data_IF_093789203939
#
_entry.id   IF_093789203939
#
_cell.length_a   1.000
_cell.length_b   1.000
_cell.length_c   1.000
_cell.angle_alpha   90.00
_cell.angle_beta   90.00
_cell.angle_gamma   90.00
#
_symmetry.space_group_name_H-M   'P 1'
#
loop_
_entity.id
_entity.type
_entity.pdbx_description
1 polymer ?
#
# COMPACT_ATOMS: atom_id res chain seq x y z
N UNK A 1 -17.75 3.79 -7.96
CA UNK A 1 -16.55 4.44 -8.20
C UNK A 1 -15.31 4.17 -7.33
N UNK A 2 -14.66 3.08 -8.00
CA UNK A 2 -13.58 2.76 -7.33
C UNK A 2 -12.49 3.08 -6.52
N UNK A 3 -12.49 4.75 -6.93
CA UNK A 3 -11.42 5.71 -6.85
C UNK A 3 -12.20 5.99 -5.23
N UNK A 4 -13.22 6.02 -4.92
CA UNK A 4 -14.24 7.32 -4.21
C UNK A 4 -13.57 7.02 -2.26
N UNK A 5 -13.03 5.55 -2.21
CA UNK A 5 -12.71 5.11 -0.91
C UNK A 5 -11.38 5.72 -0.72
N UNK A 6 -10.42 5.25 -1.66
CA UNK A 6 -8.75 5.54 -1.86
C UNK A 6 -8.24 6.53 -1.52
N UNK A 7 -9.94 7.81 -2.61
CA UNK A 7 -9.07 9.45 -2.10
C UNK A 7 -9.60 10.08 -0.78
N UNK A 8 -10.77 9.73 -0.50
CA UNK A 8 -10.89 9.56 1.25
C UNK A 8 -9.99 8.87 2.11
N UNK A 9 -9.18 7.85 1.89
CA UNK A 9 -8.43 7.85 3.06
C UNK A 9 -7.06 8.30 2.55
N UNK A 10 -6.78 8.41 1.33
CA UNK A 10 -5.39 9.39 1.10
C UNK A 10 -5.84 10.59 1.77
N UNK A 11 -6.79 11.36 1.88
CA UNK A 11 -7.39 12.74 2.06
C UNK A 11 -7.09 12.97 3.80
N UNK A 12 -7.68 11.55 3.98
CA UNK A 12 -7.86 11.41 5.52
C UNK A 12 -6.36 11.48 6.36
N UNK A 13 -5.70 10.87 5.72
CA UNK A 13 -4.33 10.49 5.95
C UNK A 13 -3.65 11.87 5.63
N UNK A 14 -3.67 12.46 4.59
CA UNK A 14 -2.76 13.58 4.09
C UNK A 14 -3.03 14.66 5.28
N UNK A 15 -4.11 14.61 6.31
CA UNK A 15 -4.73 15.35 7.70
C UNK A 15 -3.88 15.69 8.60
N UNK A 16 -3.19 13.90 9.14
CA UNK A 16 -2.17 14.24 9.94
C UNK A 16 -1.10 15.10 9.91
N UNK A 17 -0.49 15.53 11.50
CA UNK A 17 0.74 16.12 11.60
C UNK A 17 2.15 15.46 10.36
N UNK A 18 2.49 16.24 9.46
CA UNK A 18 3.96 15.27 9.15
C UNK A 18 4.78 15.38 10.11
N UNK A 19 4.61 16.10 11.49
CA UNK A 19 6.18 15.45 12.67
C UNK A 19 5.90 13.95 12.83
N UNK A 20 4.67 13.87 13.02
CA UNK A 20 4.21 12.10 13.61
C UNK A 20 5.03 11.05 12.53
N UNK A 21 4.97 11.56 11.21
CA UNK A 21 5.66 10.79 10.21
C UNK A 21 7.04 10.43 10.05
N UNK A 22 7.73 9.59 11.51
CA UNK A 22 9.04 9.93 11.73
C UNK A 22 9.77 8.78 10.92
N UNK A 23 9.27 7.86 10.43
CA UNK A 23 9.95 6.68 9.34
C UNK A 23 8.78 6.18 8.41
N UNK A 24 9.23 5.42 7.25
CA UNK A 24 8.56 5.23 6.75
C UNK A 24 8.66 3.94 6.17
N UNK A 25 8.49 2.90 6.42
CA UNK A 25 8.71 1.35 5.76
C UNK A 25 7.74 0.71 4.46
N UNK A 26 8.86 0.18 3.27
CA UNK A 26 8.44 0.57 2.42
C UNK A 26 8.62 -1.18 2.16
N UNK A 27 7.97 -1.79 1.77
CA UNK A 27 7.80 -3.45 1.60
C UNK A 27 6.93 -3.96 0.25
N UNK A 28 7.17 -5.08 -0.26
CA UNK A 28 6.88 -5.69 -1.41
C UNK A 28 5.56 -7.19 -0.33
N UNK A 29 4.71 -6.97 -0.91
CA UNK A 29 3.81 -8.33 -0.66
C UNK A 29 3.52 -8.71 -1.70
N UNK A 30 2.79 -10.09 -1.49
CA UNK A 30 2.62 -11.13 -2.72
C UNK A 30 1.48 -11.42 -1.85
N UNK A 31 0.02 -10.71 -2.91
CA UNK A 31 -1.38 -11.28 -2.04
C UNK A 31 -1.54 -12.83 -2.15
N UNK A 32 -1.94 -13.80 -1.51
CA UNK A 32 -1.48 -15.04 -1.11
C UNK A 32 -3.19 -15.52 -1.39
N UNK A 33 -3.54 -16.23 -2.85
CA UNK A 33 -4.54 -16.64 -3.57
C UNK A 33 -5.05 -15.93 -4.57
N UNK A 34 -4.30 -14.70 -5.23
CA UNK A 34 -4.50 -14.06 -6.32
C UNK A 34 -4.22 -14.44 -7.27
N UNK A 35 -3.22 -15.31 -7.75
CA UNK A 35 -3.00 -16.22 -8.66
C UNK A 35 -4.79 -16.99 -9.04
N UNK A 36 -5.20 -16.63 -9.95
CA UNK A 36 -6.40 -17.40 -10.79
C UNK A 36 -5.80 -18.22 -12.20
N UNK A 37 -6.50 -19.04 -12.66
CA UNK A 37 -6.14 -19.86 -14.12
C UNK A 37 -6.16 -18.85 -15.17
N UNK A 38 -4.82 -18.33 -15.58
CA UNK A 38 -4.47 -17.53 -16.30
C UNK A 38 -4.19 -16.01 -16.25
N UNK A 39 -4.37 -15.87 -14.92
CA UNK A 39 -3.75 -14.62 -14.12
C UNK A 39 -2.49 -14.54 -13.58
N UNK A 40 -2.22 -13.39 -13.84
CA UNK A 40 -0.58 -13.00 -13.08
C UNK A 40 -0.88 -13.01 -11.89
N UNK A 41 -0.14 -13.85 -10.67
CA UNK A 41 0.06 -13.50 -9.29
C UNK A 41 0.16 -12.00 -9.19
N UNK A 42 -0.62 -11.64 -7.74
CA UNK A 42 -0.66 -9.80 -7.79
C UNK A 42 0.24 -9.64 -7.12
N UNK A 43 1.52 -8.94 -6.92
CA UNK A 43 2.49 -7.82 -6.35
C UNK A 43 1.70 -6.57 -5.93
N UNK A 44 1.98 -5.87 -4.86
CA UNK A 44 1.42 -4.97 -4.12
C UNK A 44 2.88 -4.41 -3.37
N UNK A 45 3.34 -3.34 -3.78
CA UNK A 45 4.19 -2.50 -2.76
C UNK A 45 3.56 -1.73 -2.16
N UNK A 46 3.54 -1.63 -0.83
CA UNK A 46 2.92 -1.14 0.66
C UNK A 46 4.04 -0.06 1.52
N UNK A 47 3.55 1.20 1.98
CA UNK A 47 3.95 2.37 2.76
C UNK A 47 3.21 2.29 4.12
N UNK A 48 4.22 1.83 5.03
CA UNK A 48 3.88 2.35 6.06
C UNK A 48 4.50 3.10 7.39
N UNK A 49 3.51 4.02 7.81
CA UNK A 49 4.38 4.84 8.81
C UNK A 49 4.21 4.25 10.03
N UNK A 50 5.66 3.95 11.09
CA UNK A 50 5.87 3.03 11.56
C UNK A 50 5.23 4.25 13.32
N UNK A 51 5.40 5.72 12.53
CA UNK A 51 5.07 6.95 14.08
C UNK A 51 3.61 6.94 14.16
N UNK A 52 2.93 6.90 13.01
CA UNK A 52 1.43 6.68 12.56
C UNK A 52 0.75 5.44 12.80
N UNK A 53 1.78 4.59 13.13
CA UNK A 53 0.80 3.30 12.82
C UNK A 53 0.64 2.38 11.75
N UNK A 54 -0.20 2.88 10.56
CA UNK A 54 -0.80 2.73 9.59
C UNK A 54 -0.36 3.06 8.04
N UNK A 55 -0.85 2.33 7.33
CA UNK A 55 -0.81 1.91 5.67
C UNK A 55 -0.72 3.52 5.20
N UNK A 56 0.02 4.35 4.47
CA UNK A 56 -0.12 5.61 3.71
C UNK A 56 -0.95 5.05 2.35
N UNK A 57 -0.54 4.05 1.71
CA UNK A 57 -0.92 3.84 0.52
C UNK A 57 -0.04 2.33 -0.35
N UNK A 58 -0.89 2.12 -1.05
CA UNK A 58 -0.49 0.67 -1.76
C UNK A 58 -0.49 1.14 -3.16
N UNK A 59 0.38 -0.23 -4.11
CA UNK A 59 0.52 0.39 -5.43
C UNK A 59 0.37 -1.57 -6.15
N UNK A 60 -0.26 -1.87 -7.08
CA UNK A 60 0.09 -3.25 -7.45
C UNK A 60 0.95 -2.74 -8.75
N UNK A 61 1.84 -3.80 -8.28
CA UNK A 61 3.34 -3.50 -9.49
C UNK A 61 3.34 -5.09 -9.96
N UNK A 62 3.96 -5.05 -11.19
CA UNK A 62 4.22 -6.31 -12.49
C UNK A 62 5.44 -6.53 -12.05
N UNK A 63 5.94 -5.89 -11.89
CA UNK A 63 7.44 -6.90 -10.75
C UNK A 63 7.37 -7.45 -9.17
N UNK A 64 8.33 -8.39 -9.72
CA UNK A 64 8.08 -9.61 -8.93
C UNK A 64 9.32 -9.12 -7.93
N UNK A 65 9.18 -8.44 -6.96
CA UNK A 65 10.20 -7.18 -6.34
C UNK A 65 10.39 -8.07 -4.88
N UNK A 66 9.97 -9.05 -5.05
CA UNK A 66 10.62 -10.36 -3.96
C UNK A 66 11.77 -10.90 -4.12
N UNK A 67 13.13 -10.47 -3.74
CA UNK A 67 14.35 -11.36 -3.49
C UNK A 67 14.62 -11.49 -1.98
#
# INVERSE_FOLDING_TARGET
MPNSLQDFFTNWVSSFNKDEVKQICIDGKTLRGSKRKGDRTIHVINAYSTGLGLSLGQLKTDKRAMK
#
